data_IF_346821401045
#
_entry.id   IF_346821401045
#
_cell.length_a   1.000
_cell.length_b   1.000
_cell.length_c   1.000
_cell.angle_alpha   90.00
_cell.angle_beta   90.00
_cell.angle_gamma   90.00
#
_symmetry.space_group_name_H-M   'P 1'
#
loop_
_entity.id
_entity.type
_entity.pdbx_description
1 polymer ?
#
# COMPACT_ATOMS: atom_id res chain seq x y z
N UNK A 1 -4.37 -0.57 16.01
CA UNK A 1 -3.77 -0.96 14.70
C UNK A 1 -2.51 -1.53 14.20
N UNK A 2 -2.88 -2.86 13.62
CA UNK A 2 -1.44 -3.93 13.38
C UNK A 2 -0.74 -3.23 11.81
N UNK A 3 0.38 -3.66 12.22
CA UNK A 3 1.56 -2.92 10.36
C UNK A 3 1.14 -4.43 9.39
N UNK A 4 1.00 -4.01 8.78
CA UNK A 4 0.98 -5.49 7.29
C UNK A 4 1.99 -4.69 6.40
N UNK A 5 2.88 -5.21 5.98
CA UNK A 5 3.70 -5.25 5.00
C UNK A 5 3.00 -5.80 3.93
N UNK A 6 2.10 -5.41 2.88
CA UNK A 6 1.75 -5.23 1.14
C UNK A 6 2.56 -5.73 0.32
N UNK A 7 3.01 -6.61 -0.59
CA UNK A 7 3.34 -7.24 -2.00
C UNK A 7 2.68 -7.10 -3.02
N UNK A 8 2.75 -6.28 -3.84
CA UNK A 8 1.78 -6.24 -5.06
C UNK A 8 3.05 -6.36 -6.04
N UNK A 9 2.50 -6.98 -7.11
CA UNK A 9 2.87 -7.30 -8.48
C UNK A 9 3.69 -5.67 -8.75
N UNK A 10 5.16 -5.56 -9.49
CA UNK A 10 5.30 -4.51 -10.58
C UNK A 10 5.35 -4.76 -11.36
N UNK A 11 4.71 -3.81 -12.33
CA UNK A 11 4.88 -4.40 -13.36
C UNK A 11 5.08 -2.93 -14.45
N UNK A 12 5.99 -2.22 -13.99
CA UNK A 12 6.82 -1.31 -14.50
C UNK A 12 7.36 -0.17 -13.81
N UNK A 13 6.93 -0.05 -13.00
CA UNK A 13 7.14 1.17 -11.62
C UNK A 13 8.90 1.36 -11.55
N UNK A 14 8.97 2.13 -10.61
CA UNK A 14 10.27 2.41 -10.82
C UNK A 14 10.39 3.25 -9.51
N UNK A 15 11.70 3.52 -8.70
CA UNK A 15 11.77 3.92 -7.29
C UNK A 15 11.74 5.47 -7.36
N UNK A 16 11.81 6.05 -8.56
CA UNK A 16 11.22 7.83 -8.44
C UNK A 16 9.69 7.85 -8.27
N UNK A 17 8.89 6.62 -8.54
CA UNK A 17 7.21 6.50 -8.34
C UNK A 17 6.43 6.52 -7.36
N UNK A 18 7.78 5.92 -6.20
CA UNK A 18 6.71 5.53 -4.96
C UNK A 18 6.16 6.81 -4.23
N UNK A 19 6.82 8.15 -4.17
CA UNK A 19 6.09 9.47 -3.99
C UNK A 19 4.14 9.46 -4.74
N UNK A 20 4.61 9.21 -5.92
CA UNK A 20 3.17 8.94 -6.47
C UNK A 20 2.09 7.79 -6.28
N UNK A 21 2.71 6.37 -6.01
CA UNK A 21 2.23 5.34 -5.75
C UNK A 21 1.77 5.81 -4.24
N UNK A 22 2.24 6.20 -3.28
CA UNK A 22 1.84 6.40 -1.75
C UNK A 22 0.85 7.51 -1.95
N UNK A 23 0.58 8.69 -2.80
CA UNK A 23 -0.50 9.21 -2.85
C UNK A 23 -1.34 8.15 -3.03
N UNK A 24 -1.41 7.76 -3.72
CA UNK A 24 -2.52 7.60 -5.02
C UNK A 24 -3.29 6.26 -4.14
N UNK A 25 -2.03 5.56 -2.95
CA UNK A 25 -2.77 4.63 -2.18
C UNK A 25 -3.12 5.53 -0.87
N UNK A 26 -2.87 6.08 -0.59
CA UNK A 26 -3.68 7.27 0.90
C UNK A 26 -4.99 7.37 0.08
N UNK A 27 -5.07 8.39 -1.17
CA UNK A 27 -6.25 9.04 -1.45
C UNK A 27 -7.27 7.32 -1.77
N UNK A 28 -6.80 6.33 -1.92
CA UNK A 28 -7.29 5.11 -2.70
C UNK A 28 -8.08 4.35 -1.02
N UNK A 29 -7.40 4.39 0.09
CA UNK A 29 -7.98 4.29 0.98
C UNK A 29 -8.40 5.35 2.17
N UNK A 30 -8.32 6.25 1.65
CA UNK A 30 -8.98 7.88 2.86
C UNK A 30 -9.96 6.65 3.86
N UNK A 31 -11.70 6.28 2.85
CA UNK A 31 -12.24 6.05 3.47
C UNK A 31 -12.25 4.40 4.46
N UNK A 32 -10.98 3.84 3.93
CA UNK A 32 -10.78 2.66 4.57
C UNK A 32 -10.19 2.24 5.90
N UNK A 33 -10.74 3.60 6.93
CA UNK A 33 -9.75 3.36 8.39
C UNK A 33 -8.13 2.54 8.16
N UNK A 34 -7.49 2.89 7.05
CA UNK A 34 -6.10 2.67 6.88
C UNK A 34 -4.99 3.73 6.85
N UNK A 35 -4.06 3.61 7.19
CA UNK A 35 -2.67 4.44 6.88
C UNK A 35 -1.76 3.85 6.06
N UNK A 36 -1.21 4.56 5.24
CA UNK A 36 -0.30 3.87 4.16
C UNK A 36 0.87 5.00 4.50
N UNK A 37 2.08 4.20 5.43
CA UNK A 37 2.82 4.95 5.59
C UNK A 37 4.11 5.39 4.89
N UNK A 38 4.29 4.24 4.26
CA UNK A 38 5.46 4.08 3.49
C UNK A 38 5.05 3.43 2.22
N UNK A 39 6.18 3.87 1.44
CA UNK A 39 6.19 3.04 0.12
C UNK A 39 7.13 2.92 -0.60
N UNK A 40 7.71 1.11 -1.16
CA UNK A 40 9.14 1.12 -1.81
C UNK A 40 8.53 -0.39 -2.91
N UNK A 41 9.80 0.53 -4.55
CA UNK A 41 9.38 0.19 -5.59
C UNK A 41 10.38 -0.61 -5.75
N UNK A 42 10.38 -1.94 -6.13
CA UNK A 42 11.79 -2.72 -5.93
C UNK A 42 11.34 -3.56 -7.81
N UNK A 43 12.24 -3.56 -8.66
CA UNK A 43 12.14 -4.28 -9.67
C UNK A 43 11.17 -5.57 -9.47
N UNK A 44 10.67 -6.60 -8.66
CA UNK A 44 9.70 -7.24 -8.53
C UNK A 44 8.40 -6.83 -8.36
N UNK A 45 8.36 -5.89 -6.84
CA UNK A 45 7.09 -5.73 -6.29
C UNK A 45 7.27 -4.13 -5.92
N UNK A 46 5.48 -3.87 -5.40
CA UNK A 46 5.22 -2.73 -4.46
C UNK A 46 5.21 -2.85 -3.21
N UNK A 47 6.11 -2.56 -2.22
CA UNK A 47 5.58 -2.68 -0.77
C UNK A 47 5.22 -1.57 -0.49
N UNK A 48 3.84 -1.39 0.42
CA UNK A 48 3.15 -0.76 1.16
C UNK A 48 3.03 -0.90 2.94
N UNK A 49 4.03 -0.25 3.72
CA UNK A 49 3.41 -0.36 4.99
C UNK A 49 2.07 -0.01 5.20
N UNK A 50 1.16 -0.27 5.74
CA UNK A 50 -0.24 -0.39 5.92
C UNK A 50 -0.23 -0.67 7.45
N UNK A 51 -1.11 0.38 7.93
CA UNK A 51 -1.65 0.12 9.31
C UNK A 51 -3.46 0.01 9.36
N UNK A 52 -3.55 -1.03 9.92
CA UNK A 52 -5.01 -0.79 9.79
C UNK A 52 -5.44 -2.45 10.95
N UNK A 53 -7.15 -2.07 11.80
CA UNK A 53 -6.90 -2.78 12.01
C UNK A 53 -7.38 -4.27 11.49
N UNK A 54 -7.02 -5.52 11.61
CA UNK A 54 -6.61 -6.63 11.59
C UNK A 54 -8.40 -7.11 10.27
N UNK A 55 -9.58 -7.20 11.40
CA UNK A 55 -10.65 -7.26 10.81
C UNK A 55 -10.78 -6.74 9.57
N UNK A 56 -10.45 -5.28 9.26
CA UNK A 56 -10.28 -5.06 7.90
C UNK A 56 -9.38 -5.25 6.77
N UNK A 57 -7.93 -5.94 7.39
CA UNK A 57 -7.31 -6.34 6.24
C UNK A 57 -7.70 -6.84 4.83
N UNK A 58 -8.99 -7.72 4.98
CA UNK A 58 -9.35 -8.89 4.05
C UNK A 58 -9.79 -8.09 3.22
N UNK A 59 -10.71 -6.56 3.46
CA UNK A 59 -11.21 -5.79 2.46
C UNK A 59 -10.40 -5.28 1.50
N UNK A 60 -8.98 -5.15 2.11
CA UNK A 60 -7.98 -4.01 1.87
C UNK A 60 -7.73 -4.97 0.55
N UNK A 61 -7.51 -6.47 0.27
CA UNK A 61 -7.04 -7.02 -0.65
C UNK A 61 -7.89 -7.66 -2.01
N UNK A 62 -8.74 -7.78 -1.33
CA UNK A 62 -9.84 -7.89 -2.68
C UNK A 62 -10.61 -7.12 -3.14
N UNK A 63 -10.08 -5.92 -3.18
CA UNK A 63 -10.65 -4.92 -4.09
C UNK A 63 -9.98 -4.40 -5.70
#
# INVERSE_FOLDING_TARGET
>A
MDRFMIHLKNTGYLPHDAPVLLKKADQLTSEMHAIIRDTRVSKRYLEFDVSIAKEYLDLLVES
#
